data_IF_422979941650
#
_entry.id   IF_422979941650
#
_cell.length_a   1.000
_cell.length_b   1.000
_cell.length_c   1.000
_cell.angle_alpha   90.00
_cell.angle_beta   90.00
_cell.angle_gamma   90.00
#
_symmetry.space_group_name_H-M   'P 1'
#
loop_
_entity.id
_entity.type
_entity.pdbx_description
1 polymer ?
#
# COMPACT_ATOMS: atom_id res chain seq x y z
N UNK A 1 11.73 -16.27 18.82
CA UNK A 1 10.60 -15.83 18.47
C UNK A 1 10.78 -14.45 17.91
N UNK A 2 11.29 -13.62 16.82
CA UNK A 2 11.54 -12.43 16.40
C UNK A 2 10.17 -11.87 17.21
N UNK A 3 9.62 -10.67 17.48
CA UNK A 3 8.63 -10.11 17.70
C UNK A 3 8.46 -9.30 16.66
N UNK A 4 7.93 -9.05 15.75
CA UNK A 4 7.51 -7.87 14.85
C UNK A 4 7.43 -6.71 15.44
N UNK A 5 7.91 -5.74 15.26
CA UNK A 5 7.69 -4.30 15.27
C UNK A 5 6.21 -3.93 15.90
N UNK A 6 5.91 -4.11 17.13
CA UNK A 6 4.53 -3.64 17.80
C UNK A 6 3.98 -2.23 17.32
N UNK A 7 4.42 -1.57 16.83
CA UNK A 7 4.18 -0.48 16.22
C UNK A 7 3.82 -0.38 14.51
N UNK A 8 4.25 -0.97 14.16
CA UNK A 8 3.62 -1.06 12.55
C UNK A 8 2.46 -2.51 12.54
N UNK A 9 2.42 -3.13 13.23
CA UNK A 9 1.54 -4.34 13.50
C UNK A 9 -0.29 -3.44 13.60
N UNK A 10 -0.39 -2.47 14.55
CA UNK A 10 -1.16 -1.92 14.56
C UNK A 10 -2.13 -1.14 13.36
N UNK A 11 -1.28 -0.66 12.95
CA UNK A 11 -1.92 0.11 11.82
C UNK A 11 -1.77 -0.52 10.74
N UNK A 12 -1.13 -1.33 10.53
CA UNK A 12 -1.22 -2.67 9.46
C UNK A 12 -2.40 -3.17 9.81
N UNK A 13 -3.03 -3.48 10.85
CA UNK A 13 -4.17 -3.92 11.20
C UNK A 13 -5.40 -3.03 10.55
N UNK A 14 -5.32 -1.46 11.45
CA UNK A 14 -5.76 -0.34 11.41
C UNK A 14 -6.51 -0.58 9.30
N UNK A 15 -5.73 -0.39 8.97
CA UNK A 15 -5.47 -0.52 7.48
C UNK A 15 -6.61 -1.99 6.90
N UNK A 16 -5.92 -3.10 7.46
CA UNK A 16 -6.73 -4.78 7.11
C UNK A 16 -8.51 -4.39 7.16
N UNK A 17 -8.16 -3.99 8.46
CA UNK A 17 -9.73 -3.95 8.95
C UNK A 17 -10.91 -2.86 7.87
N UNK A 18 -10.23 -1.71 8.06
CA UNK A 18 -11.12 -0.61 6.78
C UNK A 18 -11.01 -1.50 5.70
N UNK A 19 -10.02 -2.06 5.20
CA UNK A 19 -10.37 -2.90 3.49
C UNK A 19 -11.29 -3.84 3.74
N UNK A 20 -11.36 -4.64 5.02
CA UNK A 20 -12.59 -5.66 5.11
C UNK A 20 -13.63 -5.24 5.21
N UNK A 21 -14.08 -4.28 5.86
CA UNK A 21 -15.24 -2.92 5.95
C UNK A 21 -15.55 -2.26 3.94
N UNK A 22 -14.77 -2.60 3.50
CA UNK A 22 -14.94 -1.69 2.64
C UNK A 22 -15.32 -3.61 1.90
N UNK A 23 -15.59 -4.24 2.14
CA UNK A 23 -16.22 -5.70 1.38
C UNK A 23 -14.30 -6.84 0.79
N UNK A 24 -13.40 -6.05 0.84
CA UNK A 24 -12.38 -7.18 0.41
C UNK A 24 -11.93 -8.37 1.61
N UNK A 25 -11.57 -9.43 1.00
CA UNK A 25 -10.93 -10.47 1.61
C UNK A 25 -9.55 -9.68 1.58
N UNK A 26 -8.89 -10.25 2.76
CA UNK A 26 -7.91 -9.52 2.78
C UNK A 26 -6.86 -10.47 3.44
N UNK A 27 -5.52 -10.64 3.14
CA UNK A 27 -4.17 -11.42 3.21
C UNK A 27 -2.80 -10.37 3.64
N UNK A 28 -2.37 -10.57 4.63
CA UNK A 28 -1.02 -10.31 5.09
C UNK A 28 -0.10 -11.05 5.23
N UNK A 29 0.83 -10.53 4.19
CA UNK A 29 2.32 -11.23 4.24
C UNK A 29 2.92 -11.50 5.22
N UNK A 30 3.36 -12.80 5.61
CA UNK A 30 4.64 -13.06 6.46
C UNK A 30 5.48 -11.89 6.19
N UNK A 31 6.19 -11.78 7.77
CA UNK A 31 7.32 -10.91 7.33
C UNK A 31 8.86 -10.92 6.76
N UNK A 32 9.24 -10.52 5.92
CA UNK A 32 10.54 -10.99 4.93
C UNK A 32 11.14 -11.67 6.01
N UNK A 33 11.47 -13.08 5.98
CA UNK A 33 12.70 -13.89 6.59
C UNK A 33 13.76 -14.02 5.86
N UNK A 34 14.91 -14.12 6.42
CA UNK A 34 16.45 -14.47 5.40
C UNK A 34 16.45 -15.47 4.37
N UNK A 35 15.49 -16.65 5.08
CA UNK A 35 15.56 -17.54 3.73
C UNK A 35 14.61 -17.42 2.24
N UNK A 36 13.53 -16.61 2.19
CA UNK A 36 13.13 -16.50 1.04
C UNK A 36 13.19 -15.42 0.36
N UNK A 37 13.85 -15.34 -1.03
CA UNK A 37 14.47 -14.50 -1.91
C UNK A 37 12.55 -14.19 -2.78
N UNK A 38 11.42 -14.43 -2.26
CA UNK A 38 10.50 -13.67 -3.20
C UNK A 38 9.64 -12.54 -3.11
N UNK A 39 9.79 -12.17 -3.54
CA UNK A 39 8.70 -10.76 -3.84
C UNK A 39 7.26 -10.58 -3.19
N UNK A 40 6.84 -9.93 -2.42
CA UNK A 40 5.99 -9.89 -1.53
C UNK A 40 5.56 -8.68 -1.34
N UNK A 41 4.20 -8.10 -1.36
CA UNK A 41 3.53 -6.86 -0.89
C UNK A 41 3.42 -6.97 0.93
N UNK A 42 3.21 -6.19 1.93
CA UNK A 42 3.07 -6.28 3.42
C UNK A 42 1.29 -6.95 3.14
N UNK A 43 0.52 -6.04 2.31
CA UNK A 43 -1.17 -6.85 2.56
C UNK A 43 -0.74 -6.74 0.82
N UNK A 44 -1.90 -8.00 0.07
CA UNK A 44 -2.61 -8.38 -0.57
C UNK A 44 -4.14 -8.36 -0.35
N UNK A 45 -5.13 -7.69 -1.06
CA UNK A 45 -6.52 -7.74 -0.74
C UNK A 45 -7.08 -7.85 -2.08
N UNK A 46 -8.25 -8.78 -1.98
CA UNK A 46 -9.24 -8.87 -3.65
C UNK A 46 -10.94 -8.88 -3.25
N UNK A 47 -11.25 -8.35 -4.21
CA UNK A 47 -12.68 -8.31 -4.32
C UNK A 47 -13.60 -7.79 -4.98
N UNK A 48 -14.70 -8.73 -5.69
CA UNK A 48 -15.09 -9.36 -6.97
C UNK A 48 -14.40 -9.32 -7.92
N UNK A 49 -13.38 -9.83 -8.18
CA UNK A 49 -12.50 -9.56 -9.41
C UNK A 49 -11.65 -8.46 -9.55
N UNK A 50 -11.33 -7.70 -8.24
CA UNK A 50 -10.52 -6.62 -7.86
C UNK A 50 -9.16 -6.52 -7.14
N UNK A 51 -7.95 -7.08 -7.34
CA UNK A 51 -7.05 -7.58 -6.69
C UNK A 51 -6.47 -5.86 -6.72
N UNK A 52 -5.43 -5.69 -4.70
CA UNK A 52 -4.61 -4.56 -5.09
C UNK A 52 -3.86 -5.45 -4.11
N UNK A 53 -2.44 -4.70 -4.28
CA UNK A 53 -1.21 -5.45 -3.33
C UNK A 53 -0.91 -3.82 -2.88
N UNK A 54 -0.41 -3.79 -1.71
CA UNK A 54 -0.67 -2.90 -0.73
C UNK A 54 0.99 -2.87 0.01
N UNK A 55 1.93 -2.33 -0.08
CA UNK A 55 3.37 -1.63 0.28
C UNK A 55 2.68 -0.79 1.38
N UNK A 56 2.69 -1.41 2.78
CA UNK A 56 2.44 -0.23 4.04
C UNK A 56 3.41 0.70 4.42
N UNK A 57 3.17 1.93 4.76
CA UNK A 57 4.20 2.86 5.28
C UNK A 57 3.41 3.60 6.25
N UNK A 58 4.24 4.09 7.49
CA UNK A 58 3.66 5.04 8.86
C UNK A 58 4.91 5.98 8.91
N UNK A 59 4.45 7.22 8.72
CA UNK A 59 5.72 7.91 9.51
C UNK A 59 5.12 9.30 10.94
N UNK A 60 5.59 10.11 11.32
CA UNK A 60 5.31 10.62 12.05
C UNK A 60 5.92 11.77 11.77
N UNK A 61 6.36 11.87 10.24
CA UNK A 61 7.11 13.64 10.03
C UNK A 61 6.31 13.57 9.11
N UNK A 62 6.76 15.20 8.24
CA UNK A 62 6.08 15.29 7.15
C UNK A 62 6.60 14.74 5.76
N UNK A 63 7.82 13.87 5.55
CA UNK A 63 8.37 13.18 4.60
C UNK A 63 8.11 11.92 5.08
N UNK A 64 7.98 10.96 3.98
CA UNK A 64 8.53 9.19 4.07
C UNK A 64 9.74 9.29 3.34
N UNK A 65 10.03 8.32 3.09
CA UNK A 65 11.45 7.54 2.74
C UNK A 65 11.34 5.77 2.15
N UNK A 66 10.69 5.78 1.33
CA UNK A 66 10.49 4.26 0.88
C UNK A 66 11.96 3.70 0.09
N UNK A 67 12.41 2.14 0.30
CA UNK A 67 13.14 1.96 -0.68
C UNK A 67 12.93 1.52 -1.94
N UNK A 68 13.79 1.52 -2.80
CA UNK A 68 13.94 1.37 -3.89
C UNK A 68 13.28 -0.28 -4.33
N UNK A 69 13.94 -0.98 -3.59
CA UNK A 69 13.84 -2.32 -3.66
C UNK A 69 12.13 -3.31 -3.23
N UNK A 70 12.00 -1.99 -2.10
CA UNK A 70 10.43 -2.68 -1.65
C UNK A 70 9.22 -2.27 -2.75
N UNK A 71 9.27 -0.95 -3.51
CA UNK A 71 8.47 -0.68 -4.14
C UNK A 71 8.65 -1.65 -5.82
N UNK A 72 9.92 -1.87 -6.05
CA UNK A 72 10.03 -2.84 -6.98
C UNK A 72 9.77 -4.13 -7.21
N UNK A 73 10.25 -5.06 -5.78
CA UNK A 73 9.62 -6.09 -5.06
C UNK A 73 7.95 -6.25 -5.54
N UNK A 74 7.29 -4.82 -5.29
CA UNK A 74 5.53 -4.49 -5.18
C UNK A 74 5.19 -4.83 -6.48
N UNK A 75 5.76 -4.03 -7.44
CA UNK A 75 5.84 -3.93 -8.89
C UNK A 75 6.00 -5.41 -9.50
N UNK A 76 7.00 -5.84 -9.30
CA UNK A 76 6.76 -7.78 -9.72
C UNK A 76 6.00 -8.07 -8.99
N UNK A 77 5.49 -8.42 -7.79
CA UNK A 77 4.95 -9.37 -7.63
C UNK A 77 3.70 -8.99 -7.98
N UNK A 78 2.63 -7.51 -8.22
CA UNK A 78 2.15 -7.15 -8.77
C UNK A 78 1.60 -7.85 -10.04
N UNK A 79 2.61 -7.28 -11.05
CA UNK A 79 2.38 -7.69 -12.31
C UNK A 79 2.04 -9.25 -12.69
N UNK A 80 3.25 -10.50 -11.95
CA UNK A 80 2.96 -11.99 -11.75
C UNK A 80 1.93 -12.45 -10.81
N UNK A 81 0.73 -11.37 -9.97
CA UNK A 81 -0.26 -12.04 -9.45
C UNK A 81 -1.48 -11.39 -10.11
N UNK A 82 -1.43 -10.63 -11.52
CA UNK A 82 -2.44 -9.47 -11.58
C UNK A 82 -3.22 -8.97 -10.69
N UNK A 83 -2.60 -8.10 -10.12
CA UNK A 83 -2.98 -6.98 -8.50
C UNK A 83 -2.61 -5.56 -9.11
N UNK A 84 -3.25 -4.87 -8.54
CA UNK A 84 -2.84 -3.18 -8.78
C UNK A 84 -2.10 -2.96 -7.85
N UNK A 85 -0.95 -2.38 -7.64
CA UNK A 85 0.23 -1.97 -7.02
C UNK A 85 -0.43 -0.39 -6.60
N UNK A 86 -0.08 -0.47 -4.99
CA UNK A 86 -0.23 0.71 -4.50
C UNK A 86 0.80 0.76 -3.39
N UNK A 87 1.17 2.18 -2.81
CA UNK A 87 1.95 2.32 -1.65
C UNK A 87 0.80 3.05 -0.59
N UNK A 88 0.58 2.26 0.44
CA UNK A 88 -0.36 3.28 1.37
C UNK A 88 0.54 3.27 2.51
N UNK A 89 0.16 4.89 2.65
CA UNK A 89 0.62 5.89 3.66
C UNK A 89 -0.07 6.48 4.53
N UNK A 90 0.45 6.27 5.74
CA UNK A 90 -0.38 7.01 6.53
C UNK A 90 0.66 8.19 7.63
N UNK A 91 0.25 9.52 7.41
CA UNK A 91 1.14 10.66 8.30
C UNK A 91 0.50 10.70 9.84
N UNK A 92 1.12 10.45 11.06
CA UNK A 92 0.39 9.94 12.12
C UNK A 92 -0.07 11.08 12.68
N UNK A 93 0.72 12.52 12.39
CA UNK A 93 0.37 13.45 13.31
C UNK A 93 -0.24 14.25 12.53
N UNK A 94 -0.50 14.31 11.05
CA UNK A 94 -1.14 15.25 9.98
C UNK A 94 -2.82 15.13 10.19
N UNK A 95 -3.49 14.76 11.39
CA UNK A 95 -5.11 14.75 10.84
C UNK A 95 -5.74 13.99 9.99
N UNK A 96 -4.78 13.41 9.31
CA UNK A 96 -5.51 12.53 8.10
C UNK A 96 -5.43 11.30 8.27
N UNK A 97 -6.78 10.50 7.36
CA UNK A 97 -6.55 8.98 7.31
C UNK A 97 -4.95 8.57 6.31
N UNK A 98 -5.76 7.10 5.61
CA UNK A 98 -4.89 6.46 5.15
C UNK A 98 -4.83 7.28 3.65
N UNK A 99 -3.41 6.87 2.56
CA UNK A 99 -3.71 7.58 1.33
C UNK A 99 -3.09 6.34 0.29
N UNK A 100 -3.82 6.19 -0.62
CA UNK A 100 -3.13 5.11 -1.73
C UNK A 100 -2.38 6.22 -2.62
N UNK A 101 -1.23 5.77 -2.98
CA UNK A 101 -0.17 6.32 -3.84
C UNK A 101 -0.06 5.20 -5.04
N UNK A 102 -0.04 5.37 -6.20
CA UNK A 102 0.23 4.34 -7.27
C UNK A 102 2.01 4.85 -7.44
N UNK A 103 2.87 3.79 -7.59
CA UNK A 103 3.91 3.58 -7.53
C UNK A 103 4.61 4.37 -8.65
N UNK A 104 4.07 4.36 -9.54
CA UNK A 104 4.69 5.20 -10.82
C UNK A 104 4.16 6.95 -10.88
N UNK A 105 3.68 7.46 -9.51
CA UNK A 105 3.38 8.92 -9.05
C UNK A 105 4.68 9.05 -8.21
N UNK A 106 5.71 8.05 -8.02
CA UNK A 106 6.67 8.68 -6.90
C UNK A 106 7.45 9.12 -7.67
N UNK A 107 8.32 10.35 -7.04
CA UNK A 107 9.50 10.72 -6.93
C UNK A 107 10.40 9.99 -6.63
N UNK A 108 11.28 9.75 -7.34
CA UNK A 108 12.49 8.64 -7.82
C UNK A 108 13.96 9.04 -7.56
N UNK A 109 14.49 8.77 -6.35
CA UNK A 109 15.74 8.75 -6.50
C UNK A 109 16.83 7.65 -6.78
N UNK A 110 17.97 8.05 -6.52
CA UNK A 110 18.99 6.69 -6.83
C UNK A 110 18.84 5.78 -5.57
N UNK A 111 18.24 5.86 -4.64
CA UNK A 111 18.06 5.12 -3.61
C UNK A 111 16.77 4.60 -3.17
N UNK A 112 16.02 5.52 -2.91
CA UNK A 112 14.63 5.75 -2.39
C UNK A 112 13.69 6.02 -3.36
N UNK A 113 12.07 6.28 -2.65
CA UNK A 113 11.17 7.15 -3.29
C UNK A 113 11.33 8.10 -2.19
N UNK A 114 10.49 9.38 -2.67
CA UNK A 114 10.55 10.07 -1.39
C UNK A 114 8.92 10.99 -2.09
N UNK A 115 8.19 11.46 -0.84
CA UNK A 115 7.02 11.72 -0.81
C UNK A 115 7.01 12.40 0.50
N UNK A 116 6.45 13.72 -0.06
CA UNK A 116 6.03 14.70 1.33
C UNK A 116 4.56 14.73 1.46
N UNK A 117 4.49 14.80 2.59
CA UNK A 117 2.89 15.00 3.23
C UNK A 117 1.80 15.68 2.10
N UNK A 118 2.17 16.63 1.20
CA UNK A 118 1.44 17.73 0.80
C UNK A 118 1.33 17.09 -0.43
N UNK A 119 2.52 16.48 -1.32
CA UNK A 119 2.40 15.72 -2.29
C UNK A 119 1.82 14.51 -2.04
N UNK A 120 1.50 13.91 -0.88
CA UNK A 120 0.87 12.59 -1.02
C UNK A 120 -0.59 13.11 -0.51
N UNK A 121 -0.94 14.25 -0.21
CA UNK A 121 -2.37 14.28 -0.67
C UNK A 121 -2.51 14.49 -1.72
N UNK A 122 -2.48 15.49 -2.60
CA UNK A 122 -2.20 15.93 -3.94
C UNK A 122 -2.75 14.96 -4.49
N UNK A 123 -1.44 13.70 -4.86
CA UNK A 123 -1.77 12.70 -5.43
C UNK A 123 -2.64 11.21 -5.11
N UNK A 124 -2.98 11.34 -3.44
CA UNK A 124 -2.96 10.49 -3.10
C UNK A 124 -4.33 10.37 -3.29
N UNK A 125 -5.21 8.49 -2.94
CA UNK A 125 -6.83 9.00 -2.61
C UNK A 125 -6.56 8.03 -1.55
N UNK A 126 -8.39 8.15 -1.04
CA UNK A 126 -8.18 7.34 0.42
C UNK A 126 -8.68 5.87 -0.16
N UNK A 127 -8.52 4.91 0.36
CA UNK A 127 -8.64 3.51 0.23
C UNK A 127 -10.11 3.41 -0.30
N UNK A 128 -11.10 3.87 0.23
CA UNK A 128 -12.89 3.92 -0.56
C UNK A 128 -12.97 3.92 -2.02
N UNK A 129 -11.80 5.12 -2.34
CA UNK A 129 -11.85 5.58 -3.80
C UNK A 129 -11.28 4.39 -4.82
N UNK A 130 -10.83 3.17 -4.13
CA UNK A 130 -10.83 2.39 -5.01
C UNK A 130 -11.92 1.71 -5.74
N UNK A 131 -13.07 1.90 -5.13
CA UNK A 131 -14.33 1.21 -5.30
C UNK A 131 -15.30 1.77 -6.74
N UNK A 132 -14.56 3.62 -6.58
CA UNK A 132 -15.20 4.39 -7.57
C UNK A 132 -14.19 3.67 -9.38
N UNK A 133 -13.04 3.36 -9.02
CA UNK A 133 -12.30 3.37 -10.74
C UNK A 133 -12.54 2.08 -11.47
N UNK A 134 -13.36 1.34 -10.65
CA UNK A 134 -13.94 -0.01 -11.43
C UNK A 134 -15.58 0.57 -11.68
N UNK A 135 -16.13 0.95 -11.33
CA UNK A 135 -17.79 1.39 -11.88
C UNK A 135 -17.69 2.28 -13.31
N UNK A 136 -16.29 2.82 -13.63
CA UNK A 136 -16.14 3.21 -14.84
C UNK A 136 -16.29 2.29 -15.97
N UNK A 137 -14.91 1.43 -15.45
CA UNK A 137 -14.68 0.02 -16.45
C UNK A 137 -16.59 -0.72 -16.73
N UNK A 138 -17.07 -0.91 -15.88
CA UNK A 138 -18.34 -1.52 -16.27
C UNK A 138 -19.48 -0.58 -16.66
N UNK A 139 -19.54 0.73 -16.89
CA UNK A 139 -19.98 1.86 -17.51
C UNK A 139 -20.19 2.19 -18.47
N UNK A 140 -18.71 2.27 -19.54
CA UNK A 140 -18.59 1.86 -20.91
C UNK A 140 -19.29 0.76 -21.51
N UNK A 141 -20.59 0.69 -21.98
CA UNK A 141 -21.02 0.11 -23.03
C UNK A 141 -20.97 1.36 -24.18
#
# INVERSE_FOLDING_TARGET
MILPNRKGFKEERELVNRLEKLGFAVLRAPASGSGTKSDRPDILAGRRGLCIALEVKTTNRKVLYVSLESLDQLVRFSDKFGANPYLAVKFKRSGYSWLLLKPEDLKKSCKYYKITLEEAYRKGFPPEAILSAKLEEFGGN
#
